data_IF_549151313532
#
_entry.id   IF_549151313532
#
_cell.length_a   1.000
_cell.length_b   1.000
_cell.length_c   1.000
_cell.angle_alpha   90.00
_cell.angle_beta   90.00
_cell.angle_gamma   90.00
#
_symmetry.space_group_name_H-M   'P 1'
#
loop_
_entity.id
_entity.type
_entity.pdbx_description
1 polymer ?
#
# COMPACT_ATOMS: atom_id res chain seq x y z
N UNK A 1 15.84 9.53 10.92
CA UNK A 1 14.84 10.06 10.09
C UNK A 1 13.43 10.10 10.36
N UNK A 2 12.80 10.70 9.92
CA UNK A 2 11.43 10.65 10.10
C UNK A 2 10.67 9.61 9.35
N UNK A 3 9.64 8.65 10.00
CA UNK A 3 9.34 7.96 8.97
C UNK A 3 7.74 7.87 9.80
N UNK A 4 6.81 8.66 8.55
CA UNK A 4 4.84 8.55 9.45
C UNK A 4 4.38 7.59 8.68
N UNK A 5 3.12 6.82 9.31
CA UNK A 5 2.91 5.59 9.18
C UNK A 5 1.17 5.76 9.27
N UNK A 6 0.53 5.95 8.48
CA UNK A 6 -1.22 6.03 8.44
C UNK A 6 -1.26 5.01 8.44
N UNK A 7 -2.41 4.44 9.26
CA UNK A 7 -2.67 2.64 9.06
C UNK A 7 -4.71 2.90 8.91
N UNK A 8 -4.85 2.54 7.70
CA UNK A 8 -6.24 2.66 7.27
C UNK A 8 -6.70 1.13 7.45
N UNK A 9 -7.75 0.90 8.50
CA UNK A 9 -8.21 -0.39 8.63
C UNK A 9 -9.01 -0.74 7.76
N UNK A 10 -9.23 -1.85 7.25
CA UNK A 10 -10.38 -2.54 6.38
C UNK A 10 -11.71 -1.86 6.44
N UNK A 11 -12.06 -2.19 7.73
CA UNK A 11 -13.62 -1.89 8.54
C UNK A 11 -13.93 -0.67 8.46
N UNK A 12 -14.72 -0.35 8.07
CA UNK A 12 -15.00 1.78 7.87
C UNK A 12 -13.98 2.50 6.82
N UNK A 13 -13.60 1.67 5.55
CA UNK A 13 -12.76 2.32 4.82
C UNK A 13 -13.10 1.59 3.71
N UNK A 14 -13.24 -0.03 3.42
CA UNK A 14 -13.51 -0.40 2.05
C UNK A 14 -14.60 -1.06 2.88
N UNK A 15 -15.81 -1.63 1.50
CA UNK A 15 -16.22 -2.49 1.43
C UNK A 15 -16.11 -4.53 1.87
N UNK A 16 -16.20 -4.98 2.99
CA UNK A 16 -15.87 -6.46 2.60
C UNK A 16 -15.29 -6.82 1.88
N UNK A 17 -14.25 -7.85 1.13
CA UNK A 17 -13.78 -8.50 0.49
C UNK A 17 -13.78 -7.64 -0.55
N UNK A 18 -13.08 -6.37 -0.78
CA UNK A 18 -13.40 -5.26 -2.00
C UNK A 18 -12.16 -4.19 -1.83
N UNK A 19 -11.45 -3.94 -2.61
CA UNK A 19 -10.70 -2.72 -2.88
C UNK A 19 -11.69 -1.43 -3.05
N UNK A 20 -12.85 -1.24 -3.31
CA UNK A 20 -13.22 0.35 -3.22
C UNK A 20 -13.81 0.72 -2.00
N UNK A 21 -13.18 1.77 -2.20
CA UNK A 21 -13.19 2.64 -0.93
C UNK A 21 -14.86 3.05 -0.45
N UNK A 22 -15.04 3.67 1.02
CA UNK A 22 -16.72 3.56 1.05
C UNK A 22 -16.40 4.95 1.25
N UNK A 23 -17.80 5.43 0.84
CA UNK A 23 -17.94 7.26 0.59
C UNK A 23 -17.81 7.81 1.48
N UNK A 24 -18.13 7.79 2.81
CA UNK A 24 -17.80 7.93 4.17
C UNK A 24 -16.10 8.42 4.23
N UNK A 25 -15.70 7.47 3.94
CA UNK A 25 -13.70 7.69 4.31
C UNK A 25 -13.40 8.63 3.20
N UNK A 26 -13.75 8.97 2.29
CA UNK A 26 -13.02 10.13 0.89
C UNK A 26 -13.12 11.48 1.99
N UNK A 27 -13.82 11.75 2.62
CA UNK A 27 -13.52 13.56 3.66
C UNK A 27 -12.24 12.96 4.12
N UNK A 28 -11.73 11.99 4.83
CA UNK A 28 -10.61 11.08 5.68
C UNK A 28 -9.48 11.39 4.62
N UNK A 29 -9.83 10.62 3.84
CA UNK A 29 -8.65 10.80 2.58
C UNK A 29 -8.25 11.91 2.13
N UNK A 30 -9.75 12.81 2.28
CA UNK A 30 -8.89 14.83 1.47
C UNK A 30 -7.99 15.15 2.50
N UNK A 31 -8.42 14.65 4.04
CA UNK A 31 -7.67 15.30 4.77
C UNK A 31 -6.08 14.78 4.96
N UNK A 32 -6.09 13.32 4.88
CA UNK A 32 -4.44 12.73 4.85
C UNK A 32 -3.83 12.95 3.48
N UNK A 33 -4.54 13.30 2.74
CA UNK A 33 -3.66 14.02 1.74
C UNK A 33 -3.72 15.43 1.45
N UNK A 34 -4.22 16.46 2.34
CA UNK A 34 -3.34 17.89 2.96
C UNK A 34 -2.38 17.57 3.37
N UNK A 35 -2.49 16.91 4.54
CA UNK A 35 -0.98 16.52 5.70
C UNK A 35 0.39 16.20 4.11
N UNK A 36 -0.15 15.10 3.69
CA UNK A 36 0.77 14.02 2.79
C UNK A 36 1.86 15.32 1.96
N UNK A 37 1.02 16.08 1.31
CA UNK A 37 1.40 17.30 0.62
C UNK A 37 2.46 18.08 0.90
N UNK A 38 2.26 18.26 2.48
CA UNK A 38 3.18 19.32 3.17
C UNK A 38 4.36 18.38 3.46
N UNK A 39 4.46 17.42 3.33
CA UNK A 39 5.31 16.44 3.96
C UNK A 39 6.49 16.19 2.92
N UNK A 40 7.77 16.55 2.96
CA UNK A 40 8.69 16.32 2.15
C UNK A 40 8.78 14.68 2.30
N UNK A 41 9.67 13.82 1.18
CA UNK A 41 9.94 12.39 1.47
C UNK A 41 9.25 11.60 0.40
N UNK A 42 9.44 10.36 -0.04
CA UNK A 42 8.85 9.77 -0.65
C UNK A 42 7.85 8.93 -0.15
N UNK A 43 6.90 8.20 -0.83
CA UNK A 43 5.81 7.11 0.33
C UNK A 43 4.77 6.43 -0.48
N UNK A 44 3.99 5.87 0.36
CA UNK A 44 3.61 4.51 -0.70
C UNK A 44 2.35 3.94 0.13
N UNK A 45 1.22 3.24 -0.56
CA UNK A 45 0.42 2.18 -0.10
C UNK A 45 0.89 1.04 -0.07
N UNK A 46 1.23 0.90 1.35
CA UNK A 46 0.83 -0.56 1.47
C UNK A 46 -0.10 -1.64 1.83
N UNK A 47 -0.64 -2.54 0.75
CA UNK A 47 -1.86 -3.33 1.69
C UNK A 47 -1.73 -4.81 2.14
N UNK A 48 -2.22 -5.19 2.67
CA UNK A 48 -1.90 -6.04 4.06
C UNK A 48 -3.60 -7.22 4.40
N UNK A 49 -3.29 -8.18 4.13
CA UNK A 49 -4.81 -9.28 4.86
C UNK A 49 -4.51 -9.70 5.86
N UNK A 50 -5.61 -10.62 6.74
CA UNK A 50 -5.41 -11.80 7.28
C UNK A 50 -5.13 -12.78 6.78
N UNK A 51 -4.65 -14.01 7.41
CA UNK A 51 -4.08 -15.19 6.77
C UNK A 51 -5.58 -16.29 6.74
N UNK A 52 -6.84 -15.55 6.10
CA UNK A 52 -7.56 -15.97 5.43
C UNK A 52 -7.79 -15.96 4.16
N UNK A 53 -7.18 -17.39 3.39
CA UNK A 53 -7.11 -17.20 1.72
C UNK A 53 -8.53 -16.85 1.59
N UNK A 54 -8.77 -16.37 0.39
CA UNK A 54 -9.35 -15.64 -0.26
C UNK A 54 -9.34 -16.28 -1.88
N UNK A 55 -10.52 -16.18 -2.71
CA UNK A 55 -10.93 -16.74 -3.96
C UNK A 55 -12.41 -15.73 -4.22
N UNK A 56 -12.32 -14.62 -5.12
CA UNK A 56 -13.29 -14.23 -5.86
C UNK A 56 -13.15 -14.10 -6.97
N UNK A 57 -14.51 -13.83 -7.77
CA UNK A 57 -14.43 -13.20 -9.24
C UNK A 57 -13.44 -11.98 -9.64
N UNK A 58 -13.26 -11.54 -8.99
CA UNK A 58 -12.52 -10.27 -9.20
C UNK A 58 -10.95 -10.17 -8.18
N UNK A 59 -10.16 -11.01 -7.22
CA UNK A 59 -9.43 -10.86 -6.66
C UNK A 59 -9.25 -12.55 -6.47
N UNK A 60 -8.06 -13.45 -7.04
CA UNK A 60 -7.68 -14.61 -6.96
C UNK A 60 -6.80 -15.07 -5.44
N UNK A 61 -6.19 -14.12 -5.02
CA UNK A 61 -5.73 -14.05 -4.12
C UNK A 61 -5.27 -13.26 -3.00
N UNK A 62 -5.22 -13.53 -1.62
CA UNK A 62 -4.41 -12.19 -0.54
C UNK A 62 -3.92 -10.85 -1.45
N UNK A 63 -2.93 -11.65 -2.11
CA UNK A 63 -1.84 -10.56 -2.80
C UNK A 63 -2.95 -9.19 -4.30
N UNK A 64 -3.64 -10.03 -4.99
CA UNK A 64 -4.77 -8.77 -5.48
C UNK A 64 -5.21 -7.92 -4.81
N UNK A 65 -6.09 -8.68 -3.81
CA UNK A 65 -6.85 -7.94 -2.70
C UNK A 65 -5.76 -6.81 -2.09
N UNK A 66 -5.18 -7.25 -1.47
CA UNK A 66 -3.89 -6.13 -0.60
C UNK A 66 -3.67 -5.43 -2.04
N UNK A 67 -2.45 -5.71 -2.83
CA UNK A 67 -2.32 -4.56 -4.04
C UNK A 67 -3.48 -3.74 -4.20
N UNK A 68 -4.80 -4.29 -4.63
CA UNK A 68 -5.57 -3.38 -5.27
C UNK A 68 -6.14 -2.32 -4.37
N UNK A 69 -5.83 -2.85 -2.82
CA UNK A 69 -6.53 -1.56 -1.67
C UNK A 69 -5.64 -0.97 -1.83
N UNK A 70 -4.33 -0.87 -1.89
CA UNK A 70 -3.28 -0.48 -1.93
C UNK A 70 -3.12 0.92 -2.68
N UNK A 71 -3.79 0.46 -4.51
CA UNK A 71 -3.54 0.67 -5.27
C UNK A 71 -4.67 2.27 -4.99
N UNK A 72 -6.13 1.43 -4.54
CA UNK A 72 -7.39 2.55 -4.22
C UNK A 72 -6.81 3.52 -3.38
N UNK A 73 -6.12 3.07 -2.26
CA UNK A 73 -5.64 4.51 -1.75
C UNK A 73 -4.53 6.12 -2.05
N UNK A 74 -3.48 5.25 -2.78
CA UNK A 74 -2.73 5.92 -3.18
C UNK A 74 -3.40 6.93 -4.72
N UNK A 75 -4.26 5.91 -5.48
CA UNK A 75 -5.29 7.00 -6.31
C UNK A 75 -6.29 7.53 -5.56
N UNK A 76 -6.75 7.65 -4.41
CA UNK A 76 -7.55 8.47 -3.48
C UNK A 76 -6.46 9.93 -3.35
N UNK A 77 -5.35 9.43 -3.08
CA UNK A 77 -4.34 10.52 -2.66
C UNK A 77 -4.23 11.13 -3.77
N UNK A 78 -3.45 10.80 -4.67
CA UNK A 78 -3.38 11.09 -5.96
C UNK A 78 -4.18 12.50 -6.67
N UNK A 79 -5.58 12.09 -6.51
CA UNK A 79 -6.25 13.22 -6.72
C UNK A 79 -6.19 14.85 -5.90
N UNK A 80 -5.36 15.09 -5.17
CA UNK A 80 -4.79 15.68 -4.64
C UNK A 80 -3.37 16.34 -5.49
N UNK A 81 -3.68 17.18 -6.43
CA UNK A 81 -2.73 17.97 -7.44
C UNK A 81 -0.87 18.37 -7.04
N UNK A 82 -1.03 18.67 -5.39
CA UNK A 82 0.02 19.53 -4.94
C UNK A 82 1.24 17.94 -4.18
N UNK A 83 0.59 16.33 -4.74
CA UNK A 83 1.54 15.20 -4.23
C UNK A 83 1.92 14.98 -5.91
N UNK A 84 3.16 15.10 -5.97
CA UNK A 84 4.17 14.40 -7.00
C UNK A 84 3.93 12.94 -7.25
N UNK A 85 3.06 12.74 -8.51
CA UNK A 85 3.15 11.16 -8.28
C UNK A 85 4.87 10.21 -8.64
N UNK A 86 5.45 10.77 -8.66
CA UNK A 86 6.78 10.15 -8.65
C UNK A 86 7.09 9.67 -7.51
N UNK A 87 6.64 10.50 -6.46
CA UNK A 87 6.95 10.19 -5.28
C UNK A 87 5.91 9.31 -4.30
N UNK A 88 5.42 8.33 -5.32
CA UNK A 88 4.65 7.28 -4.71
C UNK A 88 4.44 5.90 -4.96
N UNK A 89 4.67 4.74 -4.23
CA UNK A 89 5.12 3.02 -4.34
C UNK A 89 3.98 2.66 -3.86
N UNK A 90 3.75 1.32 -4.11
CA UNK A 90 2.65 0.87 -4.40
C UNK A 90 3.02 -0.70 -3.92
N UNK A 91 2.34 -1.36 -2.81
CA UNK A 91 2.77 -2.79 -2.67
C UNK A 91 1.49 -3.49 -1.90
N UNK A 92 1.96 -4.93 -2.41
CA UNK A 92 0.89 -6.10 -1.39
C UNK A 92 1.11 -7.00 -0.67
N UNK A 93 1.47 -7.17 0.10
CA UNK A 93 2.07 -8.11 1.51
C UNK A 93 1.31 -9.17 1.34
N UNK A 94 -0.04 -9.24 0.79
CA UNK A 94 -0.76 -10.39 1.57
C UNK A 94 -0.94 -10.58 3.08
N UNK A 95 -0.79 -11.68 3.77
CA UNK A 95 -0.45 -12.09 5.08
C UNK A 95 0.69 -12.13 6.08
N UNK A 96 1.76 -11.95 4.33
CA UNK A 96 3.37 -12.25 5.17
C UNK A 96 3.83 -11.29 6.80
N UNK A 97 3.36 -10.07 6.13
CA UNK A 97 3.48 -9.02 7.70
C UNK A 97 2.41 -8.94 8.66
N UNK A 98 2.15 -9.57 9.51
CA UNK A 98 0.36 -9.47 10.38
C UNK A 98 1.36 -8.33 11.53
N UNK A 99 0.61 -7.36 11.80
CA UNK A 99 -0.02 -7.00 12.50
C UNK A 99 0.33 -7.38 14.32
N UNK A 100 -0.73 -8.60 14.55
CA UNK A 100 -1.18 -9.45 15.66
C UNK A 100 -1.13 -10.90 15.02
N UNK A 101 -1.42 -11.79 15.57
CA UNK A 101 -1.40 -13.36 15.62
C UNK A 101 -2.82 -13.21 14.92
N UNK A 102 -2.76 -14.36 13.64
CA UNK A 102 -4.40 -14.86 13.37
C UNK A 102 -5.12 -14.99 13.85
N UNK A 103 -5.22 -15.36 15.09
CA UNK A 103 -5.80 -16.66 15.90
C UNK A 103 -7.30 -15.91 16.09
N UNK A 104 -7.76 -14.69 16.39
CA UNK A 104 -8.95 -14.19 16.46
C UNK A 104 -9.68 -13.54 15.32
N UNK A 105 -11.01 -13.26 15.14
CA UNK A 105 -11.69 -12.31 14.46
C UNK A 105 -10.95 -11.01 14.57
N UNK A 106 -11.07 -10.27 16.01
CA UNK A 106 -10.72 -8.84 16.43
C UNK A 106 -9.00 -8.59 15.77
N UNK A 107 -8.27 -9.91 15.94
CA UNK A 107 -6.90 -9.76 15.68
C UNK A 107 -6.62 -9.71 13.94
N UNK A 108 -7.68 -10.79 13.42
CA UNK A 108 -7.43 -10.71 12.12
C UNK A 108 -7.85 -9.33 11.48
N UNK A 109 -8.70 -8.98 11.84
CA UNK A 109 -9.55 -7.20 11.42
C UNK A 109 -8.50 -6.94 11.70
N UNK A 110 -7.55 -6.40 12.60
CA UNK A 110 -6.63 -5.48 12.84
C UNK A 110 -5.11 -5.43 11.35
N UNK A 111 -5.40 -7.13 11.16
CA UNK A 111 -4.09 -7.49 10.02
C UNK A 111 -4.97 -7.24 8.79
N UNK A 112 -6.14 -6.95 8.45
CA UNK A 112 -6.48 -6.04 7.03
C UNK A 112 -6.56 -4.89 7.26
N UNK A 113 -5.89 -4.00 6.71
CA UNK A 113 -4.85 -2.54 6.80
C UNK A 113 -4.47 -2.35 5.45
N UNK A 114 -4.02 -0.91 4.98
CA UNK A 114 -3.68 -0.31 4.31
C UNK A 114 -2.68 0.36 5.37
N UNK A 115 -1.53 0.51 5.30
CA UNK A 115 -0.28 1.26 5.35
C UNK A 115 0.31 2.41 4.76
N UNK A 116 -0.59 3.78 4.98
CA UNK A 116 0.57 5.06 4.02
C UNK A 116 1.68 5.66 4.66
N UNK A 117 3.36 4.78 4.07
CA UNK A 117 4.22 5.28 4.62
C UNK A 117 4.76 6.71 3.50
N UNK A 118 4.97 7.36 4.85
CA UNK A 118 6.03 8.57 4.36
C UNK A 118 7.37 8.45 4.76
N UNK A 119 8.21 9.04 4.55
CA UNK A 119 9.84 9.22 5.01
C UNK A 119 10.43 9.92 4.07
N UNK A 120 11.15 10.46 4.94
CA UNK A 120 11.87 11.65 4.64
C UNK A 120 13.25 11.54 4.93
N UNK A 121 13.55 11.22 3.60
CA UNK A 121 15.38 10.33 3.13
C UNK A 121 15.10 9.74 1.94
N UNK A 122 16.42 9.77 1.56
CA UNK A 122 17.08 8.79 0.44
C UNK A 122 16.76 7.38 0.60
N UNK A 123 16.07 6.63 1.39
CA UNK A 123 15.67 5.75 1.99
C UNK A 123 15.04 5.01 1.22
N UNK A 124 14.48 5.26 0.29
CA UNK A 124 13.66 4.10 -0.60
C UNK A 124 14.28 4.50 -2.29
N UNK A 125 15.96 4.57 -2.39
CA UNK A 125 16.57 4.38 -3.38
C UNK A 125 17.75 3.11 -2.87
N UNK A 126 17.42 2.12 -1.54
CA UNK A 126 18.69 1.67 -1.30
C UNK A 126 17.87 0.10 -0.82
N UNK A 127 17.01 -0.86 -1.45
CA UNK A 127 16.55 -2.10 -0.86
C UNK A 127 15.90 -3.08 -1.84
N UNK A 128 14.75 -2.52 -2.19
CA UNK A 128 13.35 -3.43 -2.90
C UNK A 128 13.18 -3.34 -4.08
N UNK A 129 13.95 -2.86 -5.27
CA UNK A 129 13.88 -3.25 -6.57
C UNK A 129 14.98 -4.61 -6.70
N UNK A 130 14.22 -5.42 -6.80
CA UNK A 130 14.83 -7.06 -7.44
C UNK A 130 14.98 -6.09 -8.66
N UNK A 131 16.86 -6.01 -8.66
CA UNK A 131 17.13 -5.76 -10.35
C UNK A 131 16.62 -6.26 -11.34
N UNK A 132 15.92 -5.86 -12.51
CA UNK A 132 15.20 -6.18 -13.53
C UNK A 132 16.29 -5.73 -14.60
N UNK A 133 17.71 -5.45 -14.25
CA UNK A 133 18.50 -5.64 -15.07
C UNK A 133 18.44 -7.11 -15.78
N UNK A 134 17.76 -7.28 -17.10
CA UNK A 134 18.14 -8.44 -18.10
C UNK A 134 19.52 -8.34 -18.54
N UNK A 135 19.98 -8.89 -18.40
CA UNK A 135 21.24 -9.00 -18.81
C UNK A 135 21.65 -8.56 -20.65
N UNK A 136 21.87 -6.64 -20.78
CA UNK A 136 22.17 -7.09 -22.37
C UNK A 136 23.28 -7.77 -22.18
N UNK A 137 22.87 -8.76 -23.15
CA UNK A 137 24.63 -9.09 -24.02
C UNK A 137 25.32 -8.62 -24.84
N UNK A 138 26.37 -7.66 -23.69
CA UNK A 138 27.33 -7.24 -24.67
C UNK A 138 28.18 -8.43 -25.35
N UNK A 139 28.35 -8.43 -26.36
CA UNK A 139 29.13 -8.96 -27.75
C UNK A 139 30.33 -8.61 -27.34
N UNK A 140 31.34 -8.58 -26.83
CA UNK A 140 32.95 -9.31 -27.35
C UNK A 140 33.60 -10.62 -27.68
N UNK A 141 34.21 -10.67 -28.78
CA UNK A 141 34.36 -10.24 -29.56
C UNK A 141 36.37 -11.08 -29.71
N UNK A 142 36.16 -11.88 -30.27
CA UNK A 142 37.08 -12.74 -31.04
C UNK A 142 36.72 -13.62 -32.25
#
# INVERSE_FOLDING_TARGET
>A
DLKIIIRIREKGSFASGSATLDRGFLSVMKRISEAVAKAPGRGGGAGYTDNIPISTRRFRSNWELSSARAVTVVHALLRNKAIDPERVLVEGHADTNPLVPNDTPENRAKNRRVELVIERGDDLDQGDTLPLDAGKQQGKGS
#
